data_IF_702355521942
#
_entry.id   IF_702355521942
#
_cell.length_a   1.000
_cell.length_b   1.000
_cell.length_c   1.000
_cell.angle_alpha   90.00
_cell.angle_beta   90.00
_cell.angle_gamma   90.00
#
_symmetry.space_group_name_H-M   'P 1'
#
loop_
_entity.id
_entity.type
_entity.pdbx_description
1 polymer ?
#
# COMPACT_ATOMS: atom_id res chain seq x y z
N UNK A 1 25.98 1.02 15.01
CA UNK A 1 24.75 1.16 15.54
C UNK A 1 24.45 2.17 14.30
N UNK A 2 23.04 2.60 13.35
CA UNK A 2 23.03 3.44 12.59
C UNK A 2 21.59 4.22 13.44
N UNK A 3 21.98 5.45 13.62
CA UNK A 3 21.14 6.17 14.34
C UNK A 3 21.33 7.88 13.89
N UNK A 4 20.06 8.33 13.12
CA UNK A 4 20.21 9.41 12.35
C UNK A 4 19.24 10.59 13.34
N UNK A 5 19.93 11.71 13.79
CA UNK A 5 19.48 12.41 15.00
C UNK A 5 18.92 13.83 13.87
N UNK A 6 18.23 14.60 13.57
CA UNK A 6 17.43 15.81 13.20
C UNK A 6 16.78 16.68 14.07
N UNK A 7 17.14 17.89 14.06
CA UNK A 7 17.12 19.06 15.05
C UNK A 7 16.41 19.84 13.80
N UNK A 8 15.46 21.25 14.46
CA UNK A 8 15.50 22.22 13.74
C UNK A 8 15.46 23.66 14.96
N UNK A 9 15.48 24.68 13.59
CA UNK A 9 15.89 25.74 14.50
C UNK A 9 14.85 25.90 15.70
N UNK A 10 13.71 25.92 15.94
CA UNK A 10 12.72 25.50 17.28
C UNK A 10 13.54 25.03 18.65
N UNK A 11 14.24 24.03 18.92
CA UNK A 11 14.71 23.71 19.58
C UNK A 11 13.90 21.96 19.68
N UNK A 12 13.71 21.63 18.52
CA UNK A 12 13.13 20.06 18.36
C UNK A 12 13.82 19.32 17.54
N UNK A 13 14.15 18.13 18.08
CA UNK A 13 14.94 16.79 17.71
C UNK A 13 14.12 15.71 17.03
N UNK A 14 14.61 14.56 16.39
CA UNK A 14 13.98 13.78 16.42
C UNK A 14 14.93 12.66 15.88
N UNK A 15 14.86 11.06 16.73
CA UNK A 15 15.68 10.21 16.15
C UNK A 15 15.13 9.45 15.27
N UNK A 16 16.10 8.75 13.86
CA UNK A 16 15.57 7.99 13.42
C UNK A 16 16.72 6.95 13.45
N UNK A 17 16.43 5.60 14.33
CA UNK A 17 16.67 4.49 14.85
C UNK A 17 16.72 3.67 13.74
N UNK A 18 18.05 2.60 13.59
CA UNK A 18 18.17 1.89 12.35
C UNK A 18 17.52 1.50 11.49
N UNK A 19 17.44 2.65 10.93
CA UNK A 19 16.92 2.91 9.25
C UNK A 19 15.83 2.52 8.85
N UNK A 20 14.82 2.56 9.76
CA UNK A 20 13.31 2.19 10.23
C UNK A 20 12.71 2.95 10.82
N UNK A 21 13.03 2.85 12.56
CA UNK A 21 12.27 3.53 13.52
C UNK A 21 12.27 4.85 13.55
N UNK A 22 11.02 5.65 13.83
CA UNK A 22 11.12 7.29 14.00
C UNK A 22 10.36 7.60 15.35
N UNK A 23 11.34 8.20 16.46
CA UNK A 23 10.88 8.64 17.72
C UNK A 23 9.95 10.13 17.57
N UNK A 24 9.29 10.02 18.21
CA UNK A 24 8.58 11.64 18.32
C UNK A 24 9.25 12.46 18.75
N UNK A 25 8.96 13.77 17.69
CA UNK A 25 9.33 14.37 18.31
C UNK A 25 9.55 15.28 19.62
N UNK A 26 11.10 15.29 20.30
CA UNK A 26 10.98 15.78 21.42
C UNK A 26 11.88 17.13 21.71
N UNK A 27 10.61 17.86 22.59
CA UNK A 27 11.46 19.42 22.40
C UNK A 27 12.84 19.71 23.71
N UNK A 28 13.36 20.36 23.30
CA UNK A 28 14.98 20.51 24.48
C UNK A 28 14.25 21.83 25.62
N UNK A 29 13.36 22.51 24.42
CA UNK A 29 12.95 23.89 25.33
C UNK A 29 11.97 23.02 26.73
N UNK A 30 10.90 22.23 26.49
CA UNK A 30 10.40 21.51 27.18
C UNK A 30 11.09 20.53 28.15
N UNK A 31 11.81 20.15 28.05
CA UNK A 31 13.22 19.04 28.35
C UNK A 31 13.98 20.17 29.83
N UNK A 32 14.12 21.21 28.91
CA UNK A 32 15.33 22.09 30.56
C UNK A 32 14.32 22.91 30.66
N UNK A 33 13.08 23.04 30.46
CA UNK A 33 12.03 23.91 31.50
C UNK A 33 11.99 22.74 32.66
N UNK A 34 11.27 21.99 32.22
CA UNK A 34 11.21 20.74 33.37
C UNK A 34 12.50 20.23 34.02
N UNK A 35 13.76 20.70 33.74
CA UNK A 35 14.94 20.57 34.46
C UNK A 35 14.99 21.41 35.39
N UNK A 36 14.30 22.57 35.31
CA UNK A 36 14.12 23.70 36.78
C UNK A 36 15.00 24.83 35.62
N UNK A 37 14.90 25.06 34.21
CA UNK A 37 15.44 26.25 33.50
C UNK A 37 14.54 26.96 32.99
N UNK A 38 13.31 27.58 33.97
CA UNK A 38 11.90 28.36 33.76
C UNK A 38 11.83 29.48 32.82
N UNK A 39 12.74 29.84 32.67
CA UNK A 39 12.93 31.64 31.96
C UNK A 39 13.93 31.14 30.62
N UNK A 40 13.44 29.89 29.97
CA UNK A 40 14.00 30.13 28.23
C UNK A 40 13.38 30.05 27.30
N UNK A 41 13.36 31.23 26.82
CA UNK A 41 12.59 32.00 25.54
C UNK A 41 13.05 30.97 24.20
N UNK A 42 13.94 30.49 23.65
CA UNK A 42 14.03 29.80 22.72
C UNK A 42 15.18 29.14 22.70
N UNK A 43 15.46 27.65 21.36
CA UNK A 43 16.93 27.32 21.92
C UNK A 43 16.82 26.82 20.21
N UNK A 44 18.30 27.54 19.69
CA UNK A 44 18.62 26.89 18.39
C UNK A 44 19.71 25.92 18.60
N UNK A 45 19.31 24.78 17.99
CA UNK A 45 20.38 23.62 18.11
C UNK A 45 21.20 24.16 16.73
N UNK A 46 22.87 23.80 17.36
CA UNK A 46 23.59 23.98 16.49
C UNK A 46 24.51 22.65 16.15
N UNK A 47 24.67 21.81 16.94
CA UNK A 47 25.44 20.74 16.64
C UNK A 47 24.76 19.75 17.66
N UNK A 48 24.59 18.28 17.33
CA UNK A 48 24.40 17.13 17.51
C UNK A 48 25.13 15.96 17.66
N UNK A 49 25.50 15.52 18.72
CA UNK A 49 25.93 14.00 18.40
C UNK A 49 25.73 13.07 19.80
N UNK A 50 25.81 11.68 19.13
CA UNK A 50 24.91 10.54 20.29
C UNK A 50 26.65 9.58 20.32
N UNK A 51 26.55 8.90 21.59
CA UNK A 51 27.45 8.30 22.27
C UNK A 51 27.31 6.93 21.17
N UNK A 52 28.23 6.41 21.51
CA UNK A 52 28.35 4.79 20.87
C UNK A 52 27.30 3.71 21.19
N UNK A 53 27.19 3.97 22.73
CA UNK A 53 26.15 3.06 23.85
C UNK A 53 24.83 3.62 23.57
N UNK A 54 24.29 4.60 22.82
CA UNK A 54 23.12 5.48 23.12
C UNK A 54 22.84 5.69 24.52
N UNK A 55 23.74 5.99 25.59
CA UNK A 55 23.23 6.22 26.74
C UNK A 55 23.18 8.04 26.39
N UNK A 56 24.33 8.37 26.19
CA UNK A 56 24.09 10.33 26.14
C UNK A 56 23.65 10.79 24.77
N UNK A 57 23.25 11.50 24.68
CA UNK A 57 22.70 12.92 23.10
C UNK A 57 23.27 13.93 23.67
N UNK A 58 24.45 14.59 23.20
CA UNK A 58 24.89 15.94 23.50
C UNK A 58 24.24 16.65 22.25
N UNK A 59 23.96 17.84 22.72
CA UNK A 59 23.48 19.05 21.95
C UNK A 59 24.15 20.10 22.08
N UNK A 60 24.62 20.94 21.38
CA UNK A 60 25.35 22.08 21.20
C UNK A 60 24.39 22.88 21.05
N UNK A 61 23.46 24.14 21.68
CA UNK A 61 22.66 24.46 21.28
C UNK A 61 22.91 26.29 22.15
N UNK A 62 22.41 27.28 21.28
CA UNK A 62 22.19 28.62 21.58
C UNK A 62 20.66 28.91 22.51
N UNK A 63 20.82 29.02 23.55
CA UNK A 63 19.88 29.24 24.89
C UNK A 63 19.15 30.63 24.80
N UNK A 64 18.46 31.34 24.31
CA UNK A 64 17.94 32.52 24.76
C UNK A 64 17.15 32.47 26.13
N UNK A 65 17.04 33.34 26.20
CA UNK A 65 16.21 33.51 28.30
C UNK A 65 15.55 34.76 28.08
N UNK A 66 14.64 34.95 28.79
CA UNK A 66 13.58 35.62 29.22
C UNK A 66 14.04 36.95 30.26
N UNK A 67 14.49 38.17 29.37
CA UNK A 67 14.68 38.88 30.65
C UNK A 67 14.26 38.99 32.20
N UNK A 68 14.88 38.60 33.18
CA UNK A 68 14.61 39.04 34.02
C UNK A 68 15.50 40.25 34.59
N UNK A 69 14.67 41.48 34.75
CA UNK A 69 15.16 42.45 35.10
C UNK A 69 16.10 42.61 36.84
N UNK A 70 17.46 42.31 36.42
CA UNK A 70 18.32 42.54 37.47
C UNK A 70 19.32 43.61 36.69
N UNK A 71 19.43 44.85 37.18
CA UNK A 71 19.96 46.07 36.75
C UNK A 71 21.66 45.49 36.95
N UNK A 72 22.38 44.82 35.33
CA UNK A 72 23.57 45.19 35.05
C UNK A 72 23.28 45.05 33.25
N UNK A 73 23.85 45.69 32.65
CA UNK A 73 23.54 45.98 30.67
C UNK A 73 24.82 45.12 30.43
N UNK A 74 23.80 44.02 30.17
CA UNK A 74 24.01 43.16 28.92
C UNK A 74 23.25 42.44 28.20
N UNK A 75 22.88 42.88 26.54
CA UNK A 75 22.19 42.87 25.83
C UNK A 75 21.50 41.18 25.44
N UNK A 76 20.01 41.09 25.37
CA UNK A 76 19.49 39.76 25.10
C UNK A 76 20.29 38.77 24.90
N UNK A 77 20.64 38.33 26.09
CA UNK A 77 21.62 37.11 25.93
C UNK A 77 21.51 35.77 25.76
N UNK A 78 21.97 35.13 24.59
CA UNK A 78 22.00 34.31 23.80
C UNK A 78 23.20 33.58 24.07
N UNK A 79 22.88 32.68 25.23
CA UNK A 79 24.59 31.81 25.50
C UNK A 79 24.56 30.44 24.91
N UNK A 80 25.81 30.27 24.12
CA UNK A 80 25.90 28.73 24.22
C UNK A 80 26.13 28.19 25.30
N UNK A 81 25.40 26.75 24.87
CA UNK A 81 25.05 25.62 25.97
C UNK A 81 24.89 24.51 25.52
N UNK A 82 26.21 23.46 25.80
CA UNK A 82 26.09 22.03 25.88
C UNK A 82 25.03 21.62 26.94
N UNK A 83 24.24 20.45 26.21
CA UNK A 83 23.13 19.95 26.84
C UNK A 83 23.04 18.68 26.94
N UNK A 84 23.31 17.58 27.69
CA UNK A 84 23.73 16.04 27.60
C UNK A 84 22.34 15.55 28.15
N UNK A 85 21.38 14.93 26.90
CA UNK A 85 20.13 14.42 27.40
C UNK A 85 20.56 12.85 27.75
N UNK A 86 19.86 12.21 28.48
CA UNK A 86 19.99 10.63 28.89
C UNK A 86 18.61 9.73 28.58
N UNK A 87 18.60 8.84 28.19
CA UNK A 87 18.01 7.83 27.75
C UNK A 87 17.96 6.45 28.52
N UNK A 88 17.61 6.17 29.42
CA UNK A 88 17.48 4.77 30.24
C UNK A 88 17.07 3.78 29.29
N UNK A 89 16.07 4.24 28.73
CA UNK A 89 15.24 3.17 27.45
C UNK A 89 16.30 3.21 26.55
N UNK A 90 16.72 3.69 25.96
CA UNK A 90 17.55 4.01 24.68
C UNK A 90 18.86 2.68 24.49
N UNK A 91 19.77 3.27 25.90
CA UNK A 91 20.22 2.17 25.91
C UNK A 91 20.12 0.65 27.08
N UNK A 92 19.29 0.82 27.43
CA UNK A 92 18.83 -0.83 27.71
C UNK A 92 18.24 -1.51 27.42
N UNK A 93 17.34 -1.25 26.13
CA UNK A 93 16.55 -2.15 25.17
C UNK A 93 16.81 -1.68 23.97
N UNK A 94 18.47 -0.99 24.06
CA UNK A 94 19.16 -0.89 22.46
C UNK A 94 18.82 -2.15 21.45
N UNK A 95 18.67 -3.29 22.07
CA UNK A 95 18.47 -4.52 21.32
C UNK A 95 16.89 -4.56 20.84
N UNK A 96 16.26 -4.23 21.64
CA UNK A 96 14.91 -4.83 21.08
C UNK A 96 14.17 -3.27 20.97
N UNK A 97 14.73 -2.50 20.77
CA UNK A 97 14.18 -1.50 19.33
C UNK A 97 15.12 -1.46 18.40
N UNK A 98 16.36 -2.23 18.25
CA UNK A 98 16.43 -2.99 17.11
C UNK A 98 15.90 -4.22 16.31
N UNK A 99 15.50 -5.03 16.82
CA UNK A 99 14.79 -5.65 16.26
C UNK A 99 13.33 -5.13 15.92
N UNK A 100 13.02 -4.04 16.53
CA UNK A 100 11.33 -3.62 16.02
C UNK A 100 11.70 -2.51 15.08
N UNK A 101 12.81 -1.86 14.46
CA UNK A 101 13.24 -1.12 13.72
C UNK A 101 13.56 -1.79 12.77
N UNK A 102 14.25 -3.22 12.33
CA UNK A 102 14.70 -4.16 11.29
C UNK A 102 13.10 -4.82 11.03
N UNK A 103 11.99 -4.80 11.43
CA UNK A 103 10.64 -5.19 11.44
C UNK A 103 9.78 -4.56 10.71
N UNK A 104 9.67 -3.07 11.16
CA UNK A 104 9.26 -1.90 10.90
C UNK A 104 9.22 -1.43 9.18
N UNK A 105 10.38 -1.34 8.66
CA UNK A 105 11.07 -0.95 7.24
C UNK A 105 10.46 -1.77 6.62
N UNK A 106 10.48 -3.61 6.16
CA UNK A 106 10.02 -4.88 5.48
C UNK A 106 8.41 -4.48 5.84
N UNK A 107 7.56 -3.95 7.10
CA UNK A 107 6.31 -3.61 7.12
C UNK A 107 5.93 -2.68 6.29
N UNK A 108 6.29 -1.76 5.95
CA UNK A 108 5.88 -0.19 5.54
C UNK A 108 6.36 -0.58 3.84
N UNK A 109 7.19 -1.20 3.47
CA UNK A 109 7.65 -1.51 2.24
C UNK A 109 6.36 -2.46 1.52
N UNK A 110 6.04 -3.70 2.21
CA UNK A 110 4.78 -4.46 1.98
C UNK A 110 3.92 -3.71 2.03
N UNK A 111 3.38 -2.54 2.79
CA UNK A 111 2.19 -2.07 2.71
C UNK A 111 2.21 -0.93 1.67
N UNK A 112 3.28 -1.18 0.98
CA UNK A 112 3.45 0.36 0.27
C UNK A 112 3.53 -0.85 -1.39
N UNK A 113 3.78 -1.73 -1.15
CA UNK A 113 3.59 -2.93 -2.47
C UNK A 113 2.29 -3.22 -2.39
N UNK A 114 1.42 -3.62 -1.79
CA UNK A 114 0.12 -3.45 -1.84
C UNK A 114 -0.89 -2.57 -2.44
N UNK A 115 -0.26 -1.64 -1.62
CA UNK A 115 -0.63 0.02 -2.40
C UNK A 115 -0.75 0.24 -3.66
N UNK A 116 0.36 0.01 -4.14
CA UNK A 116 1.08 0.31 -5.62
C UNK A 116 0.06 -1.36 -6.38
N UNK A 117 -0.40 -1.91 -5.93
CA UNK A 117 -0.82 -3.36 -6.89
C UNK A 117 -2.41 -3.24 -7.07
N UNK A 118 -2.89 -2.40 -5.60
CA UNK A 118 -4.41 -1.87 -5.67
C UNK A 118 -4.22 -1.41 -7.16
N UNK A 119 -3.45 -0.13 -7.12
CA UNK A 119 -3.80 0.97 -7.81
C UNK A 119 -3.85 0.49 -9.69
N UNK A 120 -3.05 -0.49 -9.35
CA UNK A 120 -2.73 -1.17 -10.90
C UNK A 120 -3.71 -2.20 -11.19
N UNK A 121 -4.31 -2.61 -10.00
CA UNK A 121 -5.66 -3.29 -9.99
C UNK A 121 -6.74 -2.65 -10.51
N UNK A 122 -6.79 -1.37 -9.66
CA UNK A 122 -7.71 -0.33 -10.59
C UNK A 122 -7.68 0.61 -12.07
N UNK A 123 -6.43 0.20 -12.26
CA UNK A 123 -6.56 0.61 -13.25
C UNK A 123 -7.05 -0.80 -14.58
N UNK A 124 -6.75 -1.45 -14.49
CA UNK A 124 -7.15 -2.45 -15.48
C UNK A 124 -8.68 -2.91 -15.29
N UNK A 125 -9.21 -2.36 -14.05
CA UNK A 125 -10.36 -2.79 -13.80
C UNK A 125 -11.56 -1.52 -15.09
N UNK A 126 -10.84 0.00 -14.57
CA UNK A 126 -11.16 0.73 -15.29
C UNK A 126 -11.37 0.77 -17.15
N UNK A 127 -10.07 -0.18 -17.22
CA UNK A 127 -9.79 -0.81 -18.63
C UNK A 127 -11.31 -1.28 -19.32
N UNK A 128 -11.36 -2.39 -18.48
CA UNK A 128 -12.69 -2.90 -18.79
C UNK A 128 -13.90 -2.75 -18.68
N UNK A 129 -14.01 -1.65 -17.79
CA UNK A 129 -15.19 -0.97 -17.97
C UNK A 129 -15.32 0.18 -19.27
N UNK A 130 -13.99 1.00 -19.38
CA UNK A 130 -14.11 1.70 -20.33
C UNK A 130 -14.12 0.48 -21.87
N UNK A 131 -13.71 -0.64 -22.23
CA UNK A 131 -14.25 -1.04 -23.02
C UNK A 131 -15.45 -1.84 -23.57
N UNK A 132 -16.12 -2.20 -21.97
CA UNK A 132 -17.33 -2.51 -22.71
C UNK A 132 -18.14 -0.85 -22.54
N UNK A 133 -18.23 -0.22 -21.71
CA UNK A 133 -19.00 1.56 -22.03
C UNK A 133 -18.52 2.13 -23.37
N UNK A 134 -17.33 1.76 -24.26
CA UNK A 134 -16.73 1.95 -25.79
C UNK A 134 -17.83 0.92 -26.74
N UNK A 135 -17.88 -0.09 -26.25
CA UNK A 135 -18.96 -1.47 -27.02
C UNK A 135 -20.45 -0.95 -27.35
N UNK A 136 -20.76 -0.41 -25.52
CA UNK A 136 -22.36 -0.01 -25.71
C UNK A 136 -22.33 1.24 -25.99
N UNK A 137 -21.61 1.95 -26.39
CA UNK A 137 -21.74 3.64 -26.53
C UNK A 137 -21.81 3.62 -28.05
N UNK A 138 -21.00 2.45 -28.99
CA UNK A 138 -21.26 2.18 -30.67
C UNK A 138 -22.63 1.63 -31.08
N UNK A 139 -22.97 1.23 -29.95
CA UNK A 139 -24.11 0.27 -30.48
C UNK A 139 -25.59 0.98 -30.02
N UNK A 140 -25.13 1.75 -29.12
CA UNK A 140 -26.39 3.07 -28.82
C UNK A 140 -26.40 4.12 -29.91
N UNK A 141 -25.47 4.43 -30.59
CA UNK A 141 -24.69 5.40 -31.63
C UNK A 141 -25.56 4.89 -32.85
N UNK A 142 -24.95 3.69 -33.13
CA UNK A 142 -25.55 3.05 -34.25
C UNK A 142 -27.30 2.89 -34.18
N UNK A 143 -27.77 2.66 -33.10
CA UNK A 143 -29.40 2.64 -32.81
C UNK A 143 -30.06 3.79 -33.04
N UNK A 144 -29.46 5.05 -32.56
CA UNK A 144 -30.17 6.41 -32.81
C UNK A 144 -30.03 7.08 -34.23
N UNK A 145 -28.61 6.25 -34.88
CA UNK A 145 -28.65 6.85 -36.24
C UNK A 145 -29.39 6.35 -37.08
N UNK A 146 -30.23 5.19 -36.95
CA UNK A 146 -31.21 4.41 -37.81
C UNK A 146 -32.61 5.19 -36.86
N UNK A 147 -32.85 5.89 -35.74
CA UNK A 147 -34.18 6.08 -35.12
C UNK A 147 -34.69 5.38 -34.66
N UNK A 148 -33.85 4.19 -34.00
CA UNK A 148 -34.36 3.49 -32.83
C UNK A 148 -34.53 3.93 -31.36
N UNK A 149 -34.94 3.83 -30.36
CA UNK A 149 -34.99 4.29 -29.28
C UNK A 149 -34.83 3.00 -27.84
N UNK A 150 -34.42 2.15 -28.53
CA UNK A 150 -34.01 0.70 -27.84
C UNK A 150 -32.31 1.02 -27.08
N UNK A 151 -32.31 0.11 -25.85
CA UNK A 151 -30.99 -0.03 -25.17
C UNK A 151 -30.06 -1.02 -25.87
N UNK A 152 -28.87 -0.77 -25.74
CA UNK A 152 -28.01 -2.01 -26.75
C UNK A 152 -27.98 -3.28 -25.79
N UNK A 153 -28.17 -3.45 -24.16
CA UNK A 153 -28.56 -4.31 -23.59
C UNK A 153 -29.99 -5.08 -24.31
N UNK A 154 -30.47 -4.56 -24.45
CA UNK A 154 -32.21 -4.93 -24.91
C UNK A 154 -31.74 -5.61 -26.11
N UNK A 155 -31.52 -4.99 -27.18
CA UNK A 155 -30.89 -5.60 -28.38
C UNK A 155 -30.62 -6.30 -28.79
N UNK A 156 -29.01 -6.79 -27.30
CA UNK A 156 -28.69 -8.01 -27.48
C UNK A 156 -29.36 -9.23 -26.69
N UNK A 157 -29.80 -8.84 -25.99
CA UNK A 157 -31.67 -10.16 -25.93
C UNK A 157 -32.18 -10.42 -26.70
N UNK A 158 -32.43 -9.21 -27.46
CA UNK A 158 -33.68 -9.88 -28.29
C UNK A 158 -33.24 -10.95 -29.09
N UNK A 159 -31.49 -10.28 -29.70
CA UNK A 159 -30.63 -11.02 -30.41
C UNK A 159 -30.39 -12.38 -29.87
N UNK A 160 -30.73 -12.56 -28.38
CA UNK A 160 -30.29 -13.88 -28.04
C UNK A 160 -31.22 -14.67 -27.74
N UNK A 161 -32.42 -13.87 -28.03
CA UNK A 161 -33.52 -14.69 -27.56
C UNK A 161 -34.47 -15.11 -29.41
N UNK A 162 -34.50 -14.42 -30.42
CA UNK A 162 -34.73 -14.57 -31.22
C UNK A 162 -33.86 -15.81 -32.22
N UNK A 163 -32.56 -15.16 -32.17
CA UNK A 163 -31.47 -15.37 -33.06
C UNK A 163 -31.69 -14.95 -34.55
N UNK A 164 -32.35 -13.66 -34.46
CA UNK A 164 -32.41 -12.28 -35.17
C UNK A 164 -31.85 -11.52 -34.88
N UNK A 165 -31.07 -10.33 -35.91
CA UNK A 165 -30.52 -9.17 -35.26
C UNK A 165 -31.45 -8.31 -35.97
N UNK A 166 -31.95 -7.42 -35.43
CA UNK A 166 -32.68 -6.29 -35.74
C UNK A 166 -32.20 -5.33 -37.08
N UNK A 167 -32.23 -4.52 -38.04
CA UNK A 167 -31.83 -3.84 -39.18
C UNK A 167 -30.58 -2.77 -38.63
N UNK A 168 -30.69 -2.50 -37.38
CA UNK A 168 -29.64 -1.52 -37.17
C UNK A 168 -28.79 -2.50 -36.56
N UNK A 169 -28.94 -3.59 -35.67
CA UNK A 169 -28.25 -4.77 -34.91
C UNK A 169 -27.20 -5.19 -36.03
N UNK A 170 -27.67 -5.56 -37.38
CA UNK A 170 -27.34 -6.31 -38.34
C UNK A 170 -26.30 -5.52 -39.17
N UNK A 171 -26.33 -4.02 -39.37
CA UNK A 171 -25.71 -3.36 -39.81
C UNK A 171 -24.19 -2.80 -38.63
N UNK A 172 -24.94 -2.67 -37.51
CA UNK A 172 -23.76 -2.45 -36.52
C UNK A 172 -22.47 -3.95 -36.21
N UNK A 173 -23.41 -5.28 -36.71
CA UNK A 173 -22.15 -6.30 -36.24
C UNK A 173 -21.60 -6.31 -37.89
N UNK A 174 -21.94 -5.78 -39.42
CA UNK A 174 -21.72 -5.92 -40.34
C UNK A 174 -20.36 -5.08 -40.49
N UNK A 175 -20.40 -3.58 -40.31
CA UNK A 175 -19.74 -2.63 -40.11
C UNK A 175 -18.90 -1.91 -38.86
N UNK A 176 -19.68 -1.97 -38.46
CA UNK A 176 -18.91 -1.40 -36.88
C UNK A 176 -17.86 -2.00 -36.30
N UNK A 177 -19.11 -3.83 -35.57
CA UNK A 177 -17.86 -4.33 -34.98
C UNK A 177 -17.78 -5.55 -35.50
N UNK A 178 -16.85 -5.31 -36.99
CA UNK A 178 -16.22 -6.38 -37.75
C UNK A 178 -15.59 -7.72 -36.85
N UNK A 179 -15.33 -8.50 -37.20
CA UNK A 179 -14.65 -9.74 -36.94
C UNK A 179 -13.73 -9.85 -36.36
N UNK A 180 -12.45 -8.81 -37.09
CA UNK A 180 -11.19 -8.44 -36.41
C UNK A 180 -11.57 -7.13 -35.09
N UNK A 181 -12.00 -6.47 -35.22
CA UNK A 181 -12.99 -5.76 -33.99
C UNK A 181 -12.82 -6.66 -32.66
N UNK A 182 -13.80 -7.16 -32.91
CA UNK A 182 -14.57 -7.79 -32.33
C UNK A 182 -12.91 -8.79 -31.35
N UNK A 183 -12.72 -9.54 -32.30
CA UNK A 183 -11.34 -10.05 -31.47
C UNK A 183 -10.54 -9.45 -30.80
N UNK A 184 -10.24 -8.31 -31.09
CA UNK A 184 -9.01 -7.21 -30.65
C UNK A 184 -9.62 -7.25 -29.55
N UNK A 185 -10.76 -6.63 -29.35
CA UNK A 185 -11.82 -6.09 -28.46
C UNK A 185 -11.75 -7.67 -26.79
N UNK A 186 -12.24 -8.68 -27.59
CA UNK A 186 -12.31 -9.83 -26.56
C UNK A 186 -10.57 -10.39 -26.03
N UNK A 187 -9.67 -9.87 -26.42
CA UNK A 187 -8.29 -10.02 -26.66
C UNK A 187 -7.81 -9.18 -25.60
N UNK A 188 -8.33 -8.05 -25.61
CA UNK A 188 -8.67 -6.61 -24.51
C UNK A 188 -8.92 -6.86 -23.56
N UNK A 189 -10.40 -7.56 -23.40
CA UNK A 189 -11.15 -8.03 -21.90
C UNK A 189 -10.34 -8.82 -21.55
N UNK A 190 -10.12 -9.77 -22.17
CA UNK A 190 -9.24 -10.95 -21.43
C UNK A 190 -7.66 -11.27 -21.13
N UNK A 191 -7.35 -9.97 -21.59
CA UNK A 191 -5.54 -9.51 -20.98
C UNK A 191 -5.83 -8.87 -19.97
N UNK A 192 -7.15 -8.11 -19.26
CA UNK A 192 -7.32 -7.28 -18.67
C UNK A 192 -7.89 -8.26 -17.50
N UNK A 193 -8.88 -9.36 -17.76
CA UNK A 193 -9.20 -10.08 -16.67
C UNK A 193 -7.60 -11.00 -15.57
N UNK A 194 -6.95 -11.74 -16.80
CA UNK A 194 -5.48 -12.18 -16.44
C UNK A 194 -4.91 -11.34 -15.93
N UNK A 195 -4.86 -9.87 -16.23
CA UNK A 195 -3.96 -8.85 -15.43
C UNK A 195 -4.68 -9.16 -13.82
N UNK A 196 -5.56 -8.56 -13.54
CA UNK A 196 -6.54 -7.98 -12.86
C UNK A 196 -6.34 -9.87 -11.29
N UNK A 197 -6.36 -11.11 -12.26
CA UNK A 197 -6.24 -12.34 -11.38
C UNK A 197 -4.84 -12.50 -11.14
N UNK A 198 -3.53 -12.30 -12.00
CA UNK A 198 -2.15 -12.18 -11.71
C UNK A 198 -1.94 -10.93 -10.35
N UNK A 199 -2.46 -9.88 -10.28
CA UNK A 199 -1.79 -9.13 -9.28
C UNK A 199 -2.87 -9.46 -8.01
N UNK A 200 -4.11 -9.32 -8.05
CA UNK A 200 -4.95 -10.39 -6.98
C UNK A 200 -3.59 -11.36 -6.03
N UNK A 201 -3.86 -12.48 -7.03
CA UNK A 201 -3.68 -13.49 -6.34
C UNK A 201 -1.40 -13.85 -6.52
N UNK A 202 -0.93 -13.38 -7.37
CA UNK A 202 0.07 -13.49 -7.34
C UNK A 202 1.29 -12.73 -7.02
N UNK A 203 0.35 -11.11 -6.62
CA UNK A 203 1.30 -10.19 -6.00
C UNK A 203 0.86 -9.61 -4.62
N UNK A 204 -1.00 -9.61 -4.61
CA UNK A 204 -0.67 -9.26 -3.15
C UNK A 204 -1.23 -10.45 -1.92
N UNK A 205 -1.78 -10.87 -2.58
CA UNK A 205 -1.90 -12.28 -1.72
C UNK A 205 -0.58 -12.51 -0.84
N UNK A 206 0.81 -12.56 -1.67
CA UNK A 206 1.79 -13.59 -1.36
C UNK A 206 2.48 -11.97 -0.47
N UNK A 207 2.30 -10.70 -0.68
CA UNK A 207 2.77 -9.62 -0.21
C UNK A 207 2.05 -9.87 1.27
N UNK A 208 0.38 -9.81 1.57
CA UNK A 208 0.23 -9.93 2.64
C UNK A 208 0.74 -11.21 3.70
N UNK A 209 0.73 -12.50 2.96
CA UNK A 209 1.58 -13.52 3.83
C UNK A 209 2.90 -13.27 4.40
N UNK A 210 3.50 -12.64 3.58
CA UNK A 210 4.83 -11.80 4.30
C UNK A 210 4.64 -10.64 5.17
N UNK A 211 3.20 -10.26 5.37
CA UNK A 211 3.16 -9.16 5.95
C UNK A 211 2.72 -9.95 7.55
N UNK A 212 1.93 -11.12 7.22
CA UNK A 212 1.46 -11.96 8.79
C UNK A 212 2.85 -12.21 9.16
N UNK A 213 3.66 -13.03 8.30
CA UNK A 213 4.96 -13.63 8.86
C UNK A 213 5.46 -12.47 9.95
N UNK A 214 5.70 -10.97 9.39
CA UNK A 214 6.17 -10.26 10.05
C UNK A 214 5.70 -9.55 11.73
N UNK A 215 4.36 -9.51 11.09
CA UNK A 215 3.55 -8.90 12.39
C UNK A 215 3.14 -10.32 13.39
N UNK A 216 3.53 -11.56 13.12
CA UNK A 216 4.02 -12.79 14.11
C UNK A 216 4.79 -12.75 14.95
N UNK A 217 6.06 -12.64 14.52
CA UNK A 217 7.45 -12.21 14.78
C UNK A 217 7.21 -11.04 15.56
N UNK A 218 6.41 -9.89 15.51
CA UNK A 218 6.07 -9.30 16.80
C UNK A 218 5.04 -9.29 17.64
N UNK A 219 4.17 -10.22 17.54
CA UNK A 219 3.38 -10.91 18.57
C UNK A 219 4.27 -12.05 19.48
N UNK A 220 5.35 -12.35 18.95
CA UNK A 220 6.16 -13.03 19.93
C UNK A 220 6.69 -12.02 20.37
N UNK A 221 7.54 -10.85 20.01
CA UNK A 221 7.89 -10.09 20.93
C UNK A 221 6.89 -8.96 21.91
N UNK A 222 5.75 -8.96 21.46
CA UNK A 222 4.76 -8.14 22.84
C UNK A 222 4.49 -9.19 23.30
N UNK A 223 4.46 -10.47 23.50
CA UNK A 223 4.38 -11.73 24.40
C UNK A 223 5.71 -11.80 25.73
N UNK A 224 6.46 -11.07 25.11
CA UNK A 224 7.88 -10.87 26.06
C UNK A 224 7.72 -9.62 26.77
N UNK A 225 6.81 -9.72 28.25
CA UNK A 225 6.61 -8.23 28.62
C UNK A 225 7.56 -8.29 29.60
N UNK A 226 8.86 -9.19 29.90
CA UNK A 226 9.94 -8.14 30.90
C UNK A 226 10.85 -7.41 29.59
N UNK A 227 10.97 -7.42 28.16
CA UNK A 227 11.68 -6.86 27.67
C UNK A 227 10.88 -5.53 26.58
N UNK A 228 9.61 -6.28 26.62
CA UNK A 228 8.77 -5.29 25.57
C UNK A 228 7.83 -4.28 25.97
N UNK A 229 7.13 -4.46 27.61
CA UNK A 229 6.77 -3.89 28.46
C UNK A 229 7.05 -2.46 28.52
N UNK A 230 8.48 -1.95 28.72
CA UNK A 230 9.35 -0.83 29.32
C UNK A 230 8.80 0.34 27.27
N UNK A 231 8.75 -0.71 26.51
CA UNK A 231 8.41 0.26 25.10
C UNK A 231 7.05 0.50 24.72
N UNK A 232 6.37 -0.01 25.67
CA UNK A 232 4.51 0.05 25.53
C UNK A 232 4.64 -0.60 24.38
N UNK A 233 4.76 -2.00 23.66
CA UNK A 233 4.51 -2.81 22.56
C UNK A 233 3.06 -3.35 23.24
N UNK A 234 1.97 -3.27 22.51
CA UNK A 234 0.84 -3.59 23.00
C UNK A 234 0.60 -4.85 22.44
N UNK A 235 0.48 -5.61 22.72
CA UNK A 235 -0.15 -7.18 21.83
C UNK A 235 -1.72 -7.29 21.60
N UNK A 236 -2.49 -6.41 21.90
CA UNK A 236 -3.92 -6.28 21.41
C UNK A 236 -3.84 -5.27 19.84
N UNK A 237 -3.18 -4.64 19.86
CA UNK A 237 -2.61 -3.50 18.52
C UNK A 237 -1.87 -4.36 17.76
N UNK A 238 -1.06 -5.58 17.80
CA UNK A 238 -0.23 -6.37 17.30
C UNK A 238 -1.34 -7.71 16.30
N UNK A 239 -2.51 -8.21 17.52
CA UNK A 239 -3.30 -8.77 17.46
C UNK A 239 -4.80 -7.91 16.24
N UNK A 240 -4.64 -7.52 16.52
CA UNK A 240 -5.77 -5.77 15.30
C UNK A 240 -4.97 -5.79 14.02
N UNK A 241 -3.68 -6.04 13.75
CA UNK A 241 -3.47 -5.79 12.73
C UNK A 241 -3.48 -7.24 12.27
N UNK A 242 -2.98 -7.87 12.53
CA UNK A 242 -2.70 -9.08 11.96
C UNK A 242 -4.76 -9.58 11.59
N UNK A 243 -4.98 -9.21 12.47
CA UNK A 243 -6.56 -9.31 12.03
C UNK A 243 -7.25 -8.65 10.59
N UNK A 244 -6.69 -7.19 10.66
CA UNK A 244 -7.34 -6.41 9.45
C UNK A 244 -6.24 -6.93 8.19
N UNK A 245 -5.43 -7.69 8.35
CA UNK A 245 -4.27 -8.27 6.70
C UNK A 245 -4.92 -9.29 7.14
N UNK A 246 -6.04 -10.65 7.85
CA UNK A 246 -6.65 -11.60 7.32
C UNK A 246 -8.09 -11.17 6.14
N UNK A 247 -8.35 -10.04 7.13
CA UNK A 247 -9.75 -9.73 6.54
C UNK A 247 -9.59 -8.79 5.45
N UNK A 248 -8.11 -8.38 4.76
CA UNK A 248 -8.34 -7.73 3.85
C UNK A 248 -7.67 -9.23 2.56
N UNK A 249 -7.13 -10.35 3.28
CA UNK A 249 -7.23 -11.27 2.34
C UNK A 249 -8.08 -11.98 1.95
N UNK A 250 -9.32 -12.29 2.95
CA UNK A 250 -10.48 -12.95 2.69
C UNK A 250 -10.89 -12.01 1.22
N UNK A 251 -10.61 -10.58 1.86
CA UNK A 251 -11.82 -9.96 0.69
C UNK A 251 -11.05 -9.83 -0.84
N UNK A 252 -9.88 -10.30 -1.09
CA UNK A 252 -9.01 -10.62 -1.89
C UNK A 252 -9.65 -11.74 -2.49
N UNK A 253 -9.30 -13.07 -1.62
CA UNK A 253 -10.54 -14.21 -2.26
C UNK A 253 -11.40 -14.24 -2.65
N UNK A 254 -12.50 -13.23 -1.99
CA UNK A 254 -13.82 -12.95 -2.67
C UNK A 254 -13.90 -12.05 -3.47
N UNK A 255 -13.21 -11.03 -4.10
CA UNK A 255 -12.70 -10.66 -5.28
C UNK A 255 -12.46 -11.34 -6.58
N UNK A 256 -11.85 -12.38 -5.95
CA UNK A 256 -11.17 -13.62 -6.99
C UNK A 256 -12.29 -14.66 -7.40
N UNK A 257 -13.05 -14.81 -6.44
CA UNK A 257 -14.50 -15.65 -6.90
C UNK A 257 -15.20 -14.72 -7.95
N UNK A 258 -15.67 -13.36 -7.17
CA UNK A 258 -16.67 -12.81 -8.20
C UNK A 258 -15.91 -12.40 -9.36
N UNK A 259 -14.56 -13.13 -9.99
CA UNK A 259 -13.72 -12.68 -11.01
C UNK A 259 -13.99 -14.26 -12.10
N UNK A 260 -13.66 -14.85 -11.39
CA UNK A 260 -13.89 -16.50 -11.75
C UNK A 260 -15.42 -16.38 -12.77
N UNK A 261 -16.06 -15.83 -12.12
CA UNK A 261 -17.46 -15.94 -12.59
C UNK A 261 -17.69 -15.23 -13.43
N UNK A 262 -17.16 -13.99 -13.77
CA UNK A 262 -17.05 -13.51 -14.34
C UNK A 262 -16.31 -13.51 -16.38
N UNK A 263 -15.36 -14.08 -15.74
CA UNK A 263 -14.35 -15.05 -16.69
C UNK A 263 -15.46 -15.50 -17.46
N UNK A 264 -15.86 -16.36 -16.76
CA UNK A 264 -16.72 -17.46 -17.31
C UNK A 264 -17.60 -17.06 -18.16
N UNK A 265 -18.61 -15.88 -17.36
CA UNK A 265 -19.98 -15.34 -17.86
C UNK A 265 -19.38 -15.07 -19.49
N UNK A 266 -18.45 -13.78 -19.34
CA UNK A 266 -17.86 -13.29 -20.24
C UNK A 266 -17.00 -14.58 -21.82
N UNK A 267 -16.33 -15.47 -21.32
CA UNK A 267 -16.23 -16.39 -22.25
C UNK A 267 -17.26 -17.24 -23.16
N UNK A 268 -18.75 -17.47 -22.39
CA UNK A 268 -19.58 -17.83 -22.76
C UNK A 268 -19.76 -17.11 -23.84
N UNK A 269 -20.35 -15.56 -23.64
CA UNK A 269 -20.94 -14.22 -24.42
C UNK A 269 -19.66 -14.27 -25.62
N UNK A 270 -18.27 -14.29 -25.29
CA UNK A 270 -17.72 -14.23 -26.64
C UNK A 270 -18.06 -15.51 -27.49
N UNK A 271 -17.68 -16.71 -27.03
CA UNK A 271 -18.40 -17.79 -27.89
C UNK A 271 -19.59 -17.69 -28.61
N UNK A 272 -20.44 -17.07 -27.78
CA UNK A 272 -22.08 -16.78 -28.86
C UNK A 272 -21.95 -15.72 -29.90
N UNK A 273 -21.12 -14.44 -29.33
CA UNK A 273 -21.14 -13.44 -30.50
C UNK A 273 -20.39 -13.75 -31.43
N UNK A 274 -19.26 -14.74 -31.69
CA UNK A 274 -18.29 -14.89 -32.33
C UNK A 274 -19.87 -16.08 -33.66
N UNK A 275 -20.23 -17.04 -33.16
CA UNK A 275 -21.07 -17.44 -33.77
C UNK A 275 -22.25 -16.53 -34.79
N UNK A 276 -22.77 -15.85 -34.15
CA UNK A 276 -23.78 -14.93 -34.35
C UNK A 276 -23.11 -14.25 -35.64
N UNK A 277 -21.63 -13.64 -35.50
CA UNK A 277 -21.20 -13.24 -36.46
C UNK A 277 -20.82 -14.46 -37.49
N UNK A 278 -20.67 -15.28 -37.24
CA UNK A 278 -20.18 -16.28 -38.98
C UNK A 278 -21.51 -16.94 -39.22
N UNK A 279 -22.54 -16.53 -38.56
CA UNK A 279 -23.89 -16.71 -39.21
C UNK A 279 -24.66 -15.28 -40.30
N UNK A 280 -24.43 -14.30 -39.71
CA UNK A 280 -24.53 -13.52 -40.44
C UNK A 280 -23.47 -13.06 -41.57
N UNK A 281 -21.99 -13.32 -41.28
CA UNK A 281 -21.07 -13.09 -42.15
C UNK A 281 -20.77 -14.26 -42.91
N UNK A 282 -21.33 -15.33 -43.37
CA UNK A 282 -21.17 -16.49 -43.89
C UNK A 282 -19.81 -16.59 -44.69
N UNK A 283 -18.89 -16.69 -44.57
CA UNK A 283 -17.42 -16.63 -45.24
C UNK A 283 -17.69 -16.84 -46.64
N UNK A 284 -17.72 -15.81 -48.18
CA UNK A 284 -17.98 -16.27 -49.43
C UNK A 284 -16.37 -16.59 -49.74
N UNK A 285 -17.40 -17.96 -50.10
CA UNK A 285 -16.00 -19.17 -50.63
C UNK A 285 -15.26 -18.92 -51.40
N UNK A 286 -13.76 -17.71 -51.63
CA UNK A 286 -12.94 -16.93 -52.99
C UNK A 286 -12.13 -18.30 -52.35
N UNK A 287 -12.25 -19.24 -53.48
CA UNK A 287 -11.17 -19.62 -54.13
C UNK A 287 -9.63 -20.01 -53.74
N UNK A 288 -8.86 -19.93 -52.38
CA UNK A 288 -7.42 -19.75 -52.50
C UNK A 288 -6.83 -19.86 -50.33
N UNK A 289 -7.65 -20.48 -50.36
CA UNK A 289 -6.56 -20.28 -48.72
C UNK A 289 -6.93 -21.82 -48.16
N UNK A 290 -6.18 -22.24 -47.60
CA UNK A 290 -6.05 -23.57 -47.18
C UNK A 290 -7.04 -23.83 -45.97
N UNK A 291 -7.65 -24.79 -46.11
CA UNK A 291 -8.65 -25.06 -45.26
C UNK A 291 -8.38 -25.82 -44.06
N UNK A 292 -8.65 -24.94 -42.65
CA UNK A 292 -9.21 -25.15 -41.57
C UNK A 292 -10.70 -25.10 -41.86
N UNK A 293 -11.19 -26.27 -41.51
CA UNK A 293 -12.53 -26.90 -41.72
C UNK A 293 -14.04 -26.05 -40.74
N UNK A 294 -15.02 -26.15 -41.38
CA UNK A 294 -16.25 -25.75 -40.53
C UNK A 294 -15.61 -25.63 -39.00
N UNK A 295 -15.36 -24.28 -38.23
CA UNK A 295 -15.34 -24.25 -37.19
C UNK A 295 -16.35 -25.06 -35.83
N UNK A 296 -15.80 -25.38 -35.24
CA UNK A 296 -16.88 -26.54 -34.64
C UNK A 296 -16.93 -25.64 -32.81
N UNK A 297 -17.64 -24.79 -32.92
CA UNK A 297 -17.95 -24.00 -31.97
C UNK A 297 -18.16 -24.96 -30.24
N UNK A 298 -17.44 -24.81 -29.30
CA UNK A 298 -17.84 -25.31 -28.28
C UNK A 298 -19.54 -24.99 -27.76
N UNK A 299 -20.07 -25.96 -27.08
CA UNK A 299 -21.79 -25.32 -27.03
C UNK A 299 -21.90 -24.58 -25.51
N UNK A 300 -22.41 -23.51 -25.98
CA UNK A 300 -22.93 -22.05 -25.40
C UNK A 300 -23.92 -22.14 -24.53
N UNK A 301 -23.58 -21.82 -22.80
CA UNK A 301 -24.64 -21.83 -22.07
C UNK A 301 -25.48 -20.37 -22.07
N UNK A 302 -26.59 -19.97 -22.75
CA UNK A 302 -27.53 -19.29 -23.22
C UNK A 302 -27.67 -18.20 -21.90
N UNK A 303 -27.82 -18.95 -20.59
CA UNK A 303 -28.20 -18.60 -19.24
C UNK A 303 -27.46 -17.77 -19.04
N UNK A 304 -25.75 -18.13 -18.89
CA UNK A 304 -24.84 -17.57 -18.61
C UNK A 304 -25.21 -16.22 -19.53
N UNK A 305 -24.84 -16.22 -20.67
CA UNK A 305 -24.65 -15.44 -21.74
C UNK A 305 -25.86 -13.88 -21.36
N UNK A 306 -26.98 -14.59 -20.92
CA UNK A 306 -28.03 -13.44 -20.50
C UNK A 306 -28.04 -13.09 -18.99
N UNK A 307 -27.18 -13.89 -17.96
CA UNK A 307 -26.53 -13.36 -17.10
C UNK A 307 -25.68 -12.15 -17.18
N UNK A 308 -24.64 -12.19 -18.04
CA UNK A 308 -23.64 -11.55 -18.55
C UNK A 308 -23.87 -10.29 -18.83
N UNK A 309 -25.02 -10.52 -19.48
CA UNK A 309 -25.69 -9.00 -20.42
C UNK A 309 -26.49 -8.20 -19.67
N UNK A 310 -26.89 -8.61 -18.80
CA UNK A 310 -27.78 -7.81 -17.48
C UNK A 310 -26.68 -7.29 -16.45
N UNK A 311 -25.80 -8.13 -16.36
CA UNK A 311 -24.78 -7.74 -14.77
C UNK A 311 -23.72 -7.62 -14.97
N UNK A 312 -22.38 -8.44 -15.69
CA UNK A 312 -21.72 -8.16 -16.35
C UNK A 312 -21.29 -6.67 -17.11
N UNK A 313 -21.72 -6.56 -17.95
CA UNK A 313 -21.74 -5.61 -19.26
C UNK A 313 -21.68 -4.27 -18.60
N UNK A 314 -22.20 -4.13 -17.29
CA UNK A 314 -22.46 -2.84 -16.91
C UNK A 314 -21.51 -3.26 -15.20
N UNK A 315 -20.38 -4.07 -14.80
CA UNK A 315 -19.79 -4.70 -14.22
C UNK A 315 -20.04 -4.32 -12.82
N UNK A 316 -21.11 -4.69 -12.69
CA UNK A 316 -22.50 -4.38 -11.17
C UNK A 316 -21.53 -5.39 -10.17
N UNK A 317 -20.82 -6.54 -10.16
CA UNK A 317 -20.65 -7.04 -9.54
C UNK A 317 -18.82 -6.82 -8.95
N UNK A 318 -17.91 -6.47 -9.92
CA UNK A 318 -17.23 -5.39 -9.91
C UNK A 318 -16.75 -4.23 -8.70
N UNK A 319 -17.61 -3.64 -9.49
CA UNK A 319 -17.93 -2.43 -9.07
C UNK A 319 -17.71 -2.12 -7.68
N UNK A 320 -18.70 -3.06 -6.89
CA UNK A 320 -18.64 -3.33 -5.67
C UNK A 320 -17.37 -3.37 -4.87
N UNK A 321 -15.88 -3.74 -5.33
CA UNK A 321 -15.02 -4.31 -4.68
C UNK A 321 -14.33 -2.41 -4.71
N UNK A 322 -14.31 -1.67 -5.67
CA UNK A 322 -13.96 -0.48 -6.04
C UNK A 322 -14.36 0.84 -6.27
N UNK A 323 -16.13 1.13 -5.90
CA UNK A 323 -16.55 2.43 -5.75
C UNK A 323 -16.27 2.77 -4.16
N UNK A 324 -16.38 3.89 -4.19
CA UNK A 324 -16.43 4.33 -2.45
C UNK A 324 -18.32 4.31 -2.71
N UNK A 325 -18.40 3.88 -1.57
CA UNK A 325 -20.32 3.84 -1.61
C UNK A 325 -21.21 5.15 -1.26
N UNK A 326 -20.39 5.88 -1.68
CA UNK A 326 -21.51 7.56 -1.61
C UNK A 326 -22.45 7.56 -3.28
N UNK A 327 -22.84 6.68 -4.18
CA UNK A 327 -23.70 6.80 -5.11
C UNK A 327 -24.76 5.49 -4.61
N UNK A 328 -26.11 5.81 -4.21
CA UNK A 328 -26.65 4.81 -3.43
C UNK A 328 -26.73 3.69 -4.90
N UNK A 329 -26.86 2.17 -4.23
CA UNK A 329 -27.48 1.24 -4.92
C UNK A 329 -27.29 0.15 -3.53
N UNK A 330 -27.56 0.44 -2.25
CA UNK A 330 -27.90 -0.28 -1.37
C UNK A 330 -28.75 -1.34 -1.41
N UNK A 331 -29.22 -2.10 -2.72
CA UNK A 331 -30.25 -3.02 -2.72
C UNK A 331 -29.97 -4.36 -3.37
N UNK A 332 -28.65 -4.47 -4.32
CA UNK A 332 -28.42 -5.89 -4.94
C UNK A 332 -27.37 -6.76 -4.48
N UNK A 333 -26.75 -6.06 -3.69
CA UNK A 333 -25.56 -7.09 -3.03
C UNK A 333 -25.98 -8.16 -2.22
N UNK A 334 -27.15 -8.13 -2.20
CA UNK A 334 -27.66 -9.36 -1.40
C UNK A 334 -27.89 -10.40 -1.82
N UNK A 335 -28.42 -10.42 -2.82
CA UNK A 335 -28.53 -11.70 -3.65
C UNK A 335 -27.65 -12.62 -4.39
N UNK A 336 -26.03 -12.35 -3.88
CA UNK A 336 -25.51 -13.21 -4.67
C UNK A 336 -25.16 -14.60 -3.86
N UNK A 337 -25.56 -15.87 -4.83
CA UNK A 337 -24.94 -16.95 -3.95
C UNK A 337 -24.09 -17.34 -3.22
N UNK A 338 -23.03 -16.34 -3.42
CA UNK A 338 -21.58 -16.79 -2.32
C UNK A 338 -21.69 -17.12 -0.92
N UNK A 339 -22.57 -16.25 -0.38
CA UNK A 339 -22.89 -16.02 0.85
C UNK A 339 -22.65 -17.55 1.33
N UNK A 340 -23.45 -18.67 1.27
CA UNK A 340 -23.22 -19.68 1.83
C UNK A 340 -22.32 -20.34 1.57
N UNK A 341 -21.15 -19.58 0.97
CA UNK A 341 -19.79 -20.59 1.01
C UNK A 341 -18.79 -20.13 1.99
N UNK A 342 -18.90 -18.76 1.86
CA UNK A 342 -18.51 -18.29 3.26
C UNK A 342 -18.61 -18.67 4.47
N UNK A 343 -19.98 -18.44 5.13
CA UNK A 343 -20.31 -19.71 6.40
C UNK A 343 -19.58 -20.59 6.60
N UNK A 344 -18.94 -21.53 5.36
CA UNK A 344 -18.61 -22.78 5.76
C UNK A 344 -16.96 -22.41 5.91
N UNK A 345 -16.63 -21.19 5.10
CA UNK A 345 -14.85 -21.04 5.97
C UNK A 345 -14.62 -20.26 7.47
N UNK A 346 -15.84 -19.43 7.99
CA UNK A 346 -15.54 -19.46 8.59
C UNK A 346 -15.88 -20.47 9.98
N UNK A 347 -16.23 -21.37 9.70
CA UNK A 347 -16.70 -22.15 10.80
C UNK A 347 -15.57 -22.88 11.51
N UNK A 348 -14.11 -23.11 10.85
CA UNK A 348 -12.95 -24.03 10.62
C UNK A 348 -11.74 -23.56 11.81
N UNK A 349 -11.96 -22.12 12.27
CA UNK A 349 -11.10 -21.76 13.34
C UNK A 349 -11.88 -21.21 14.30
N UNK A 350 -11.08 -22.05 15.93
CA UNK A 350 -11.59 -22.13 17.19
C UNK A 350 -12.03 -20.56 17.66
N UNK A 351 -13.49 -20.62 17.74
CA UNK A 351 -14.16 -19.31 18.66
C UNK A 351 -13.65 -19.52 19.68
N UNK A 352 -13.12 -18.34 20.64
CA UNK A 352 -13.11 -18.00 21.84
C UNK A 352 -14.17 -17.31 22.10
N UNK A 353 -15.39 -17.33 22.87
CA UNK A 353 -16.11 -16.78 23.47
C UNK A 353 -15.93 -15.07 24.12
N UNK A 354 -17.11 -14.00 23.27
CA UNK A 354 -17.53 -12.86 23.93
C UNK A 354 -18.19 -12.73 22.99
N UNK A 355 -19.19 -12.18 23.29
CA UNK A 355 -20.34 -11.04 23.00
C UNK A 355 -20.95 -10.88 21.53
N UNK A 356 -22.45 -11.56 21.72
CA UNK A 356 -22.97 -10.97 20.55
C UNK A 356 -23.39 -9.65 20.27
N UNK A 357 -22.80 -9.13 19.29
CA UNK A 357 -23.48 -7.98 18.82
C UNK A 357 -23.48 -7.81 17.25
N UNK A 358 -24.86 -8.10 16.45
CA UNK A 358 -25.34 -7.81 15.11
C UNK A 358 -24.03 -7.27 14.21
N UNK A 359 -22.55 -8.13 13.72
CA UNK A 359 -21.88 -7.83 13.05
C UNK A 359 -22.62 -7.77 11.52
N UNK A 360 -23.49 -6.22 11.07
CA UNK A 360 -23.20 -5.97 9.32
C UNK A 360 -21.92 -6.55 8.91
N UNK A 361 -21.68 -7.49 7.78
CA UNK A 361 -20.68 -7.86 7.18
C UNK A 361 -19.51 -6.63 6.71
N UNK A 362 -18.44 -7.24 7.28
CA UNK A 362 -17.11 -6.30 7.22
C UNK A 362 -17.17 -6.63 5.61
N UNK A 363 -17.10 -7.10 4.74
CA UNK A 363 -17.27 -7.47 2.94
C UNK A 363 -17.99 -6.19 2.49
N UNK A 364 -18.92 -5.23 3.09
CA UNK A 364 -19.73 -4.23 2.05
C UNK A 364 -18.41 -2.91 2.20
N UNK A 365 -17.21 -2.93 2.68
CA UNK A 365 -16.38 -1.96 2.49
C UNK A 365 -15.49 -1.66 1.47
N UNK A 366 -14.83 -1.07 0.57
CA UNK A 366 -14.60 -1.21 -0.88
C UNK A 366 -12.99 -1.40 -0.30
N UNK A 367 -11.98 -1.96 -1.30
CA UNK A 367 -10.99 -2.22 -0.89
C UNK A 367 -9.81 -1.30 -0.55
N UNK A 368 -9.88 -0.31 -0.97
CA UNK A 368 -9.37 0.49 -0.50
C UNK A 368 -9.00 1.12 0.85
N UNK A 369 -10.65 1.52 1.55
CA UNK A 369 -10.59 1.63 2.68
C UNK A 369 -10.22 0.04 4.21
N UNK A 370 -10.28 -0.74 3.06
CA UNK A 370 -9.76 -1.94 4.07
C UNK A 370 -7.97 -1.93 4.09
N UNK A 371 -7.87 -1.31 2.84
CA UNK A 371 -6.36 -1.64 2.80
C UNK A 371 -5.69 -0.24 3.54
N UNK A 372 -6.50 0.77 3.53
CA UNK A 372 -6.21 2.03 4.86
C UNK A 372 -6.70 1.79 5.90
N UNK A 373 -6.97 0.67 6.54
CA UNK A 373 -7.26 0.37 7.78
C UNK A 373 -6.56 -0.35 8.09
N UNK A 374 -6.04 -1.29 7.29
CA UNK A 374 -5.12 -2.43 7.23
C UNK A 374 -3.65 -1.76 7.70
N UNK A 375 -3.20 -0.65 6.87
CA UNK A 375 -1.86 0.19 7.23
C UNK A 375 -2.34 1.04 8.49
N UNK A 376 -2.70 1.62 8.49
CA UNK A 376 -3.20 2.32 9.89
C UNK A 376 -2.96 1.17 11.07
N UNK A 377 -3.71 0.06 11.00
CA UNK A 377 -3.50 -0.68 12.56
C UNK A 377 -2.02 -1.04 12.56
N UNK A 378 -1.50 -1.55 11.43
CA UNK A 378 0.10 -1.99 11.05
C UNK A 378 0.78 -0.98 11.40
N UNK A 379 0.90 0.61 11.24
CA UNK A 379 1.34 1.17 11.77
C UNK A 379 1.16 1.96 13.33
N UNK A 380 0.40 1.71 14.00
CA UNK A 380 -0.22 1.98 15.48
C UNK A 380 0.84 0.92 16.09
N UNK A 381 0.87 0.39 15.67
CA UNK A 381 2.33 -1.30 16.68
C UNK A 381 3.57 -0.38 16.75
N UNK A 382 3.97 0.86 16.03
CA UNK A 382 5.00 1.29 16.39
C UNK A 382 4.97 2.85 17.19
N UNK A 383 3.58 3.42 17.32
CA UNK A 383 3.54 4.37 18.27
C UNK A 383 3.84 4.63 19.24
N UNK A 384 3.60 3.14 20.04
CA UNK A 384 4.04 2.81 21.49
C UNK A 384 5.41 3.27 21.95
N UNK A 385 6.11 2.22 21.32
CA UNK A 385 7.33 2.53 21.33
C UNK A 385 7.81 3.89 21.21
N UNK A 386 7.62 4.43 19.72
CA UNK A 386 8.34 5.77 19.51
C UNK A 386 7.74 6.64 20.76
N UNK A 387 6.92 6.74 21.13
CA UNK A 387 6.01 7.51 22.35
C UNK A 387 6.90 7.37 23.07
N UNK A 388 6.97 6.42 23.79
CA UNK A 388 7.75 5.46 24.90
C UNK A 388 9.45 6.18 25.32
N UNK A 389 9.99 5.92 24.21
CA UNK A 389 11.33 6.60 24.05
C UNK A 389 11.56 7.93 23.94
N UNK A 390 10.37 8.67 23.58
CA UNK A 390 10.64 10.18 23.46
C UNK A 390 10.35 10.25 24.77
N UNK A 391 9.52 9.89 25.63
CA UNK A 391 9.30 10.56 26.94
C UNK A 391 10.40 9.65 27.98
N UNK A 392 11.11 9.00 27.71
CA UNK A 392 12.28 8.90 28.74
C UNK A 392 13.30 9.49 28.61
N UNK A 393 13.29 10.59 27.75
CA UNK A 393 14.46 11.21 27.62
C UNK A 393 14.22 12.73 28.73
N UNK A 394 15.51 12.55 29.18
CA UNK A 394 15.74 13.53 30.43
C UNK A 394 17.09 14.32 30.48
N UNK A 395 17.19 15.72 30.24
CA UNK A 395 18.53 16.67 30.91
C UNK A 395 19.02 15.64 32.02
N UNK A 396 20.47 15.25 31.66
CA UNK A 396 21.30 15.11 32.84
C UNK A 396 22.03 15.98 33.29
N UNK A 397 22.84 17.29 32.53
CA UNK A 397 23.32 17.67 32.72
C UNK A 397 23.63 19.11 31.78
N UNK A 398 24.09 20.60 32.43
CA UNK A 398 24.07 21.89 31.44
C UNK A 398 25.22 22.24 31.50
N UNK A 399 26.04 22.63 30.71
CA UNK A 399 27.66 23.33 30.55
C UNK A 399 27.14 24.39 29.83
N UNK A 400 27.45 25.79 30.36
CA UNK A 400 27.67 26.84 29.28
C UNK A 400 28.99 26.70 29.51
N UNK A 401 28.68 26.61 27.73
CA UNK A 401 30.26 27.38 26.96
C UNK A 401 30.25 28.75 27.19
N UNK A 402 31.65 29.04 28.08
CA UNK A 402 32.43 30.47 27.64
C UNK A 402 32.53 30.77 26.01
N UNK A 403 31.90 31.37 25.88
CA UNK A 403 32.31 32.15 24.08
C UNK A 403 33.64 32.95 24.28
N UNK A 404 34.63 32.44 23.44
CA UNK A 404 35.90 33.85 23.59
C UNK A 404 34.63 34.29 22.52
N UNK A 405 35.23 35.53 22.36
CA UNK A 405 34.74 36.51 21.99
C UNK A 405 34.89 36.88 20.33
N UNK A 406 33.66 36.98 19.47
CA UNK A 406 33.94 36.70 17.78
C UNK A 406 34.87 35.35 17.59
N UNK A 407 33.48 34.25 17.04
CA UNK A 407 33.54 33.41 15.96
C UNK A 407 32.52 33.61 16.01
N UNK A 408 32.27 33.49 13.69
CA UNK A 408 30.84 33.56 13.23
C UNK A 408 31.20 32.12 13.26
N UNK A 409 29.98 31.42 13.53
CA UNK A 409 29.57 30.08 13.49
C UNK A 409 29.03 30.20 12.19
N UNK A 410 29.11 29.44 11.59
CA UNK A 410 29.04 28.93 9.85
C UNK A 410 27.94 27.95 10.02
N UNK A 411 26.47 28.22 9.60
CA UNK A 411 25.95 27.16 9.75
C UNK A 411 26.03 25.66 8.67
N UNK A 412 25.82 25.03 9.60
CA UNK A 412 25.09 23.48 9.06
C UNK A 412 26.56 22.13 9.11
N UNK A 413 26.06 20.77 9.89
CA UNK A 413 25.57 19.76 9.19
C UNK A 413 25.31 19.16 9.94
N UNK A 414 24.22 17.82 9.22
CA UNK A 414 24.01 16.29 9.90
C UNK A 414 25.31 15.81 10.37
N UNK A 415 24.82 15.12 11.90
CA UNK A 415 25.70 14.25 12.14
C UNK A 415 24.97 13.01 11.33
N UNK A 416 25.97 12.40 10.76
CA UNK A 416 25.55 10.27 9.93
C UNK A 416 26.78 10.26 10.64
N UNK A 417 26.64 9.68 11.27
CA UNK A 417 27.84 8.20 12.09
C UNK A 417 27.72 6.52 11.40
N UNK A 418 28.75 6.34 10.44
CA UNK A 418 28.38 4.86 9.88
C UNK A 418 28.77 4.24 10.58
N UNK A 419 28.47 2.86 11.19
CA UNK A 419 29.32 1.76 12.12
C UNK A 419 28.98 0.35 11.24
N UNK A 420 30.00 0.44 10.35
CA UNK A 420 29.55 -1.16 9.74
C UNK A 420 30.11 -2.26 10.53
N UNK A 421 29.51 -2.78 10.66
CA UNK A 421 29.39 -4.47 11.21
C UNK A 421 28.88 -5.64 10.13
N UNK A 422 29.47 -6.57 10.31
CA UNK A 422 29.29 -7.57 9.23
C UNK A 422 27.83 -7.70 9.32
N UNK A 423 27.11 -8.22 8.10
CA UNK A 423 25.88 -8.86 7.64
C UNK A 423 25.77 -10.04 8.13
N UNK A 424 24.77 -10.66 9.11
CA UNK A 424 24.54 -12.07 9.15
C UNK A 424 24.59 -12.93 8.02
N UNK A 425 25.31 -14.18 7.71
CA UNK A 425 25.31 -14.76 6.88
C UNK A 425 24.21 -15.44 6.28
N UNK A 426 22.83 -15.29 6.84
CA UNK A 426 22.08 -15.54 6.52
C UNK A 426 21.28 -14.95 5.28
N UNK A 427 21.64 -13.10 5.20
CA UNK A 427 21.17 -12.70 3.70
C UNK A 427 21.75 -12.92 2.82
N UNK A 428 23.47 -13.37 2.66
CA UNK A 428 23.94 -13.48 1.41
C UNK A 428 23.24 -14.59 0.42
N UNK A 429 22.77 -15.53 1.27
CA UNK A 429 22.00 -16.31 0.37
C UNK A 429 20.58 -16.13 -0.17
N UNK A 430 19.83 -15.33 0.26
CA UNK A 430 18.76 -15.06 -0.29
C UNK A 430 18.93 -13.92 -1.61
N UNK A 431 19.94 -13.49 -1.65
CA UNK A 431 20.36 -12.62 -3.05
C UNK A 431 21.09 -13.67 -4.21
N UNK A 432 21.49 -14.51 -3.80
CA UNK A 432 21.97 -15.83 -5.16
C UNK A 432 21.05 -16.63 -5.61
N UNK A 433 19.57 -16.82 -5.25
CA UNK A 433 18.69 -17.21 -5.87
C UNK A 433 17.31 -17.00 -6.27
N UNK A 434 17.22 -15.83 -6.93
CA UNK A 434 16.74 -15.21 -8.38
C UNK A 434 17.19 -15.13 -9.20
N UNK A 435 16.49 -15.76 -10.21
CA UNK A 435 16.66 -15.89 -11.63
C UNK A 435 16.97 -14.67 -12.11
N UNK A 436 18.55 -14.43 -12.66
CA UNK A 436 18.67 -13.49 -13.49
C UNK A 436 17.80 -13.02 -15.27
N UNK A 437 16.48 -12.54 -15.34
CA UNK A 437 16.41 -12.40 -16.32
C UNK A 437 14.85 -11.41 -16.01
N UNK A 438 15.36 -10.36 -16.37
CA UNK A 438 14.58 -8.95 -17.07
C UNK A 438 14.78 -7.83 -16.40
N UNK A 439 15.05 -6.97 -17.38
CA UNK A 439 15.54 -5.28 -17.27
C UNK A 439 16.84 -5.02 -18.07
N UNK A 440 17.33 -4.09 -18.56
CA UNK A 440 18.25 -4.08 -18.99
C UNK A 440 19.53 -2.88 -18.06
N UNK A 441 20.69 -3.31 -18.16
CA UNK A 441 21.67 -2.07 -17.53
C UNK A 441 21.40 -0.72 -18.09
N UNK A 442 21.17 -0.27 -16.57
CA UNK A 442 21.82 1.40 -17.35
C UNK A 442 23.40 1.99 -17.44
N UNK A 443 23.41 2.40 -18.44
CA UNK A 443 24.57 2.78 -18.86
C UNK A 443 25.36 3.90 -17.91
N UNK A 444 26.72 3.56 -17.57
CA UNK A 444 27.83 4.40 -17.52
C UNK A 444 27.60 5.63 -16.41
N UNK A 445 28.53 5.09 -15.44
CA UNK A 445 29.22 6.16 -14.09
C UNK A 445 30.33 6.93 -14.75
N UNK A 446 30.36 7.83 -14.67
CA UNK A 446 31.46 8.90 -14.80
C UNK A 446 32.93 8.72 -12.98
N UNK A 447 34.06 7.81 -14.03
CA UNK A 447 34.79 7.60 -13.42
C UNK A 447 35.65 8.70 -12.71
N UNK A 448 35.73 8.82 -11.32
CA UNK A 448 36.30 9.64 -10.53
C UNK A 448 37.93 9.07 -10.15
N UNK A 449 38.76 9.34 -10.97
CA UNK A 449 40.33 9.18 -10.79
C UNK A 449 40.79 9.37 -9.37
N UNK A 450 41.02 9.31 -8.34
CA UNK A 450 41.60 9.32 -7.14
C UNK A 450 43.15 9.03 -7.32
N UNK A 451 44.10 10.11 -7.40
CA UNK A 451 45.55 10.38 -7.35
C UNK A 451 45.69 9.91 -5.73
N UNK A 452 46.69 8.90 -5.41
CA UNK A 452 47.38 9.63 -4.44
C UNK A 452 48.81 9.90 -4.36
N UNK A 453 49.31 10.72 -4.02
CA UNK A 453 50.98 10.92 -3.61
C UNK A 453 51.26 11.36 -2.93
N UNK A 454 52.24 9.43 -2.29
CA UNK A 454 52.62 9.74 -1.53
C UNK A 454 53.94 10.68 -1.56
N UNK A 455 54.61 11.22 -0.66
CA UNK A 455 55.48 11.95 -0.90
C UNK A 455 56.82 10.75 0.72
N UNK A 456 57.72 10.94 0.80
CA UNK A 456 58.58 9.77 1.58
C UNK A 456 58.94 10.33 2.71
#
# INVERSE_FOLDING_TARGET
>A
MNVLIAGDSHGCFKLRLFAGFETYPVSLTALLKAYGLGYIAAVDILQMDISLDLSELTFDALVSYQHLSTESDEVGGKRLVQITVTSDLLHRQSREIRVLGLKRRPIINLLKYISDSLRVLEAEFKRISQLNEDCTDSLQRALTNNGEATTPTYEFLQLLVTGLPSPSMDYYLQQELRRDGLKRWNESVRAAHTNIHRVAFECMIPACERLLIHLSDILGCSRWGERYRPLRLEEAAVRDSIKAVGDFVGLIEHLFLVLKVEIKRFSEFENWLERVLEAIEPTVRTGDHIDDGPRVFPPVDYQAVSEYLQSSLSNVGLNAFFRDGNEGSSKEAASLPTNHVIENMHSKLPQSSGSTAKKKSSLSLPLDRHLSLMTRCCLVIFEGPAEAISKSMKVAHTLELLAPAKQSCRRLRLATRYCYYEPDPWYTLALYLAPSTLFPEPSRKPKLKLRYTLKP
#
